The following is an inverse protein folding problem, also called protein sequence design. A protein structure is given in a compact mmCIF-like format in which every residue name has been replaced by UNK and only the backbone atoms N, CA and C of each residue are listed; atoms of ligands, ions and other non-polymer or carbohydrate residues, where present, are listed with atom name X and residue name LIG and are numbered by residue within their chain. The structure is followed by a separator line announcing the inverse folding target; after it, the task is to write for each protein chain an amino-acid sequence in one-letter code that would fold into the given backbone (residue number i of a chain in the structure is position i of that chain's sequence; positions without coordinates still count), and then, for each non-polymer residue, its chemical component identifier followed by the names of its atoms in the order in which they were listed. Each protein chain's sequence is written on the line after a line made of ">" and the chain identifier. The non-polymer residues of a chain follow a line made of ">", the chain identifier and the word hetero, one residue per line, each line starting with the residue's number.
data_IF_761109717166
#
_entry.id   IF_761109717166
#
_cell.length_a   1.000
_cell.length_b   1.000
_cell.length_c   1.000
_cell.angle_alpha   90.00
_cell.angle_beta   90.00
_cell.angle_gamma   90.00
#
_symmetry.space_group_name_H-M   'P 1'
#
loop_
_entity.id
_entity.type
_entity.pdbx_description
1 polymer ?
#
# COMPACT_ATOMS: atom_id res chain seq x y z
N UNK A 1 -18.76 49.11 -0.66
CA UNK A 1 -18.98 48.16 0.67
C UNK A 1 -18.25 47.08 -0.32
N UNK A 2 -16.60 47.37 0.03
CA UNK A 2 -16.08 46.34 -0.42
C UNK A 2 -15.60 44.82 0.44
N UNK A 3 -16.12 43.86 -0.57
CA UNK A 3 -16.29 42.58 0.47
C UNK A 3 -14.81 41.84 0.51
N UNK A 4 -14.66 41.62 1.52
CA UNK A 4 -12.88 40.93 1.90
C UNK A 4 -12.98 39.56 1.99
N UNK A 5 -11.71 38.93 1.05
CA UNK A 5 -11.76 37.58 0.86
C UNK A 5 -11.63 36.78 2.28
N UNK A 6 -12.08 35.73 2.17
CA UNK A 6 -11.91 35.13 3.26
C UNK A 6 -10.36 34.16 3.68
N UNK A 7 -9.90 34.29 4.20
CA UNK A 7 -8.49 34.04 4.49
C UNK A 7 -8.76 32.43 4.83
N UNK A 8 -8.79 31.14 4.42
CA UNK A 8 -8.52 29.81 3.96
C UNK A 8 -7.58 29.68 5.39
N UNK A 9 -8.25 28.82 6.59
CA UNK A 9 -7.33 28.77 7.30
C UNK A 9 -6.25 26.96 7.17
N UNK A 10 -5.36 27.13 7.62
CA UNK A 10 -4.13 26.35 7.00
C UNK A 10 -4.67 25.08 7.04
N UNK A 11 -4.68 23.90 6.19
CA UNK A 11 -5.50 22.77 6.23
C UNK A 11 -3.92 21.92 7.50
N UNK A 12 -4.02 21.55 8.76
CA UNK A 12 -3.27 20.68 9.43
C UNK A 12 -2.66 20.01 8.62
N UNK A 13 -0.92 20.38 7.89
CA UNK A 13 -0.18 19.51 7.62
C UNK A 13 0.11 18.96 9.28
N UNK A 14 -0.37 17.13 9.21
CA UNK A 14 0.91 16.43 9.67
C UNK A 14 2.33 16.62 9.33
N UNK A 15 2.81 17.22 10.42
CA UNK A 15 4.40 17.31 10.56
C UNK A 15 4.83 16.02 10.93
N UNK A 16 4.80 15.08 10.12
CA UNK A 16 5.43 14.08 9.97
C UNK A 16 7.17 14.17 10.11
N UNK A 17 7.51 14.25 11.56
CA UNK A 17 8.79 14.57 11.53
C UNK A 17 10.04 13.62 10.56
N UNK A 18 11.01 14.23 10.31
CA UNK A 18 11.67 13.11 9.41
C UNK A 18 12.38 11.89 9.90
N UNK A 19 11.69 10.56 9.85
CA UNK A 19 12.32 9.70 10.45
C UNK A 19 12.97 8.63 9.08
N UNK A 20 14.01 9.37 8.45
CA UNK A 20 14.68 8.93 7.49
C UNK A 20 15.92 8.03 7.82
N UNK A 21 15.86 7.27 9.51
CA UNK A 21 16.65 6.66 10.20
C UNK A 21 16.21 5.19 10.45
N UNK A 22 14.50 5.19 10.62
CA UNK A 22 14.21 4.18 10.99
C UNK A 22 13.41 3.12 9.59
N UNK A 23 12.80 4.03 8.35
CA UNK A 23 12.77 2.60 7.44
C UNK A 23 13.83 1.57 7.25
N UNK A 24 14.73 1.72 7.23
CA UNK A 24 16.15 0.75 7.43
C UNK A 24 16.10 -0.35 8.51
N UNK A 25 15.68 0.25 9.58
CA UNK A 25 15.70 -0.84 10.84
C UNK A 25 14.59 -1.68 10.57
N UNK A 26 13.71 -1.42 10.29
CA UNK A 26 11.98 -1.84 10.12
C UNK A 26 12.32 -3.21 8.97
N UNK A 27 13.13 -2.53 7.48
CA UNK A 27 13.37 -3.68 6.71
C UNK A 27 14.21 -4.86 6.96
N UNK A 28 15.27 -4.04 8.02
CA UNK A 28 16.49 -4.83 8.50
C UNK A 28 15.39 -6.10 9.57
N UNK A 29 14.67 -5.37 10.10
CA UNK A 29 13.95 -6.58 11.42
C UNK A 29 13.03 -7.16 10.61
N UNK A 30 12.30 -7.06 9.19
CA UNK A 30 11.76 -8.22 8.37
C UNK A 30 12.96 -8.77 7.33
N UNK A 31 13.64 -8.20 6.58
CA UNK A 31 14.54 -8.72 6.19
C UNK A 31 15.25 -10.44 7.20
N UNK A 32 15.38 -10.21 8.41
CA UNK A 32 15.89 -11.24 9.43
C UNK A 32 14.76 -12.34 9.83
N UNK A 33 13.75 -11.54 10.18
CA UNK A 33 12.26 -12.30 10.24
C UNK A 33 11.81 -13.45 9.05
N UNK A 34 12.16 -12.64 7.46
CA UNK A 34 12.08 -13.41 6.32
C UNK A 34 13.30 -14.46 6.36
N UNK A 35 14.24 -14.13 6.16
CA UNK A 35 15.79 -15.01 6.29
C UNK A 35 15.39 -16.40 7.62
N UNK A 36 14.89 -15.88 8.53
CA UNK A 36 14.84 -16.97 9.69
C UNK A 36 13.43 -17.89 9.55
N UNK A 37 12.32 -17.51 8.77
CA UNK A 37 11.64 -17.85 8.27
C UNK A 37 12.01 -19.02 7.34
N UNK A 38 12.66 -18.37 6.50
CA UNK A 38 13.31 -19.21 5.54
C UNK A 38 14.30 -20.25 5.48
N UNK A 39 15.03 -20.15 6.91
CA UNK A 39 16.13 -21.18 7.35
C UNK A 39 15.24 -22.37 8.27
N UNK A 40 14.27 -21.50 8.99
CA UNK A 40 13.25 -22.71 9.92
C UNK A 40 12.95 -23.81 8.93
N UNK A 41 12.28 -23.55 7.59
CA UNK A 41 11.55 -24.26 6.79
C UNK A 41 12.53 -25.22 5.86
N UNK A 42 13.93 -24.57 5.51
CA UNK A 42 15.17 -25.06 4.99
C UNK A 42 15.26 -26.30 5.94
N UNK A 43 14.96 -25.75 7.36
CA UNK A 43 15.51 -27.06 8.46
C UNK A 43 14.21 -28.03 8.19
N UNK A 44 13.36 -27.73 8.36
CA UNK A 44 11.94 -28.71 8.15
C UNK A 44 12.24 -29.31 7.04
N UNK A 45 12.81 -29.16 5.83
CA UNK A 45 12.72 -30.03 4.42
C UNK A 45 14.12 -30.94 4.97
N UNK A 46 15.00 -30.29 5.62
CA UNK A 46 16.39 -31.45 6.19
C UNK A 46 15.79 -32.35 6.92
N UNK A 47 14.97 -31.96 7.83
CA UNK A 47 14.20 -32.94 8.66
C UNK A 47 13.25 -33.87 8.77
N UNK A 48 12.25 -33.54 7.41
CA UNK A 48 11.76 -34.28 6.63
C UNK A 48 11.97 -35.71 5.84
N UNK A 49 13.69 -35.12 5.32
CA UNK A 49 14.03 -35.90 4.18
C UNK A 49 13.35 -35.79 2.73
N UNK A 50 12.98 -34.23 2.82
CA UNK A 50 12.23 -34.19 1.31
C UNK A 50 13.35 -33.25 0.78
N UNK A 51 14.53 -33.04 1.34
CA UNK A 51 15.33 -32.00 0.66
C UNK A 51 16.27 -32.90 -0.62
N UNK A 52 16.10 -34.08 -0.78
CA UNK A 52 16.74 -34.71 -1.82
C UNK A 52 15.84 -34.59 -3.25
N UNK A 53 14.58 -34.65 -2.45
CA UNK A 53 13.45 -34.89 -3.77
C UNK A 53 13.27 -33.04 -4.38
N UNK A 54 13.62 -32.32 -3.07
CA UNK A 54 13.17 -31.19 -3.80
C UNK A 54 14.59 -30.38 -4.15
N UNK A 55 15.69 -30.55 -4.26
CA UNK A 55 16.88 -31.05 -5.68
C UNK A 55 17.17 -31.51 -6.54
N UNK A 56 16.39 -32.18 -6.66
CA UNK A 56 16.16 -33.51 -7.98
C UNK A 56 14.86 -32.75 -8.73
N UNK A 57 13.77 -32.67 -7.81
CA UNK A 57 12.99 -31.43 -8.43
C UNK A 57 13.44 -30.28 -9.29
N UNK A 58 14.43 -29.53 -8.54
CA UNK A 58 14.87 -28.39 -9.13
C UNK A 58 15.73 -28.52 -10.19
N UNK A 59 16.93 -29.89 -9.93
CA UNK A 59 17.26 -29.65 -11.26
C UNK A 59 16.89 -30.25 -12.99
N UNK A 60 15.58 -30.56 -12.51
CA UNK A 60 14.72 -31.05 -14.09
C UNK A 60 13.43 -29.91 -14.30
N UNK A 61 13.47 -28.78 -13.37
CA UNK A 61 12.83 -27.55 -13.89
C UNK A 61 13.24 -26.79 -14.85
N UNK A 62 12.30 -26.20 -16.35
CA UNK A 62 12.53 -25.88 -17.21
C UNK A 62 12.49 -24.39 -16.51
N UNK A 63 13.75 -23.85 -16.61
CA UNK A 63 14.24 -22.29 -16.37
C UNK A 63 13.20 -21.36 -17.26
N UNK A 64 12.71 -21.38 -18.55
CA UNK A 64 12.08 -20.66 -19.23
C UNK A 64 10.11 -20.17 -18.19
N UNK A 65 10.10 -21.22 -17.92
CA UNK A 65 8.82 -21.31 -17.55
C UNK A 65 8.74 -20.54 -16.01
N UNK A 66 10.02 -20.48 -15.64
CA UNK A 66 9.91 -19.69 -14.35
C UNK A 66 10.34 -18.04 -14.46
N UNK A 67 11.19 -18.08 -15.84
CA UNK A 67 11.09 -16.80 -16.08
C UNK A 67 9.58 -15.90 -16.63
N UNK A 68 9.00 -16.62 -17.39
CA UNK A 68 7.65 -16.62 -17.91
C UNK A 68 6.49 -16.27 -16.30
N UNK A 69 6.69 -17.06 -15.49
CA UNK A 69 6.11 -16.87 -13.81
C UNK A 69 6.10 -15.31 -13.09
N UNK A 70 7.59 -15.52 -13.25
CA UNK A 70 8.74 -14.05 -12.86
C UNK A 70 7.97 -12.74 -13.32
N UNK A 71 7.61 -12.70 -14.98
CA UNK A 71 7.09 -11.82 -15.79
C UNK A 71 5.65 -11.60 -15.31
N UNK A 72 4.94 -12.65 -15.24
CA UNK A 72 3.44 -12.77 -14.43
C UNK A 72 3.39 -11.62 -13.54
N UNK A 73 4.56 -12.27 -12.18
CA UNK A 73 4.48 -11.01 -11.68
C UNK A 73 4.94 -9.63 -11.12
N UNK A 74 5.75 -9.08 -11.82
CA UNK A 74 5.97 -8.30 -12.64
C UNK A 74 5.14 -7.53 -13.22
N UNK A 75 3.49 -7.65 -13.86
CA UNK A 75 3.32 -7.50 -14.76
C UNK A 75 1.49 -7.12 -13.41
N UNK A 76 1.28 -7.92 -12.63
CA UNK A 76 1.12 -7.39 -11.42
C UNK A 76 1.06 -6.50 -10.61
N UNK A 77 2.09 -6.61 -9.96
CA UNK A 77 3.25 -5.52 -9.62
C UNK A 77 2.68 -4.10 -10.59
N UNK A 78 2.82 -4.10 -11.87
CA UNK A 78 2.85 -2.67 -12.77
C UNK A 78 1.01 -2.32 -12.95
N UNK A 79 0.15 -3.46 -12.77
CA UNK A 79 -0.86 -3.34 -13.25
C UNK A 79 -1.81 -2.72 -11.79
N UNK A 80 -1.18 -3.52 -10.84
CA UNK A 80 -1.06 -2.47 -8.70
C UNK A 80 -0.95 -1.22 -8.87
N UNK A 81 -0.20 -0.65 -9.76
CA UNK A 81 0.84 0.39 -9.45
C UNK A 81 -0.48 1.82 -10.33
N UNK A 82 -0.73 0.91 -11.66
CA UNK A 82 -1.23 1.37 -12.87
C UNK A 82 -3.44 2.11 -12.14
N UNK A 83 -3.83 1.05 -11.23
CA UNK A 83 -4.84 0.86 -10.48
C UNK A 83 -4.58 2.03 -9.33
N UNK A 84 -3.83 2.56 -8.51
CA UNK A 84 -3.69 3.21 -8.04
C UNK A 84 -3.37 4.80 -9.04
N UNK A 85 -2.81 4.64 -10.29
CA UNK A 85 -2.28 6.22 -10.95
C UNK A 85 -3.77 6.20 -11.14
N UNK A 86 -4.51 5.51 -11.87
CA UNK A 86 -5.99 6.06 -11.81
C UNK A 86 -7.37 6.32 -10.79
N UNK A 87 -6.94 5.48 -9.87
CA UNK A 87 -7.39 6.21 -8.41
C UNK A 87 -7.11 7.56 -8.04
N UNK A 88 -6.00 8.01 -8.38
CA UNK A 88 -5.84 9.29 -8.36
C UNK A 88 -5.96 10.23 -9.16
N UNK A 89 -5.88 9.99 -10.39
CA UNK A 89 -6.23 10.56 -11.46
C UNK A 89 -7.42 11.29 -11.25
N UNK A 90 -8.37 10.65 -10.75
CA UNK A 90 -9.67 11.01 -10.66
C UNK A 90 -9.76 12.51 -9.39
N UNK A 91 -8.49 12.66 -8.93
CA UNK A 91 -8.28 14.15 -8.16
C UNK A 91 -7.33 15.27 -9.07
N UNK A 92 -7.57 15.95 -9.83
CA UNK A 92 -6.77 16.95 -10.61
C UNK A 92 -5.60 17.65 -9.77
N UNK A 93 -5.96 17.80 -8.42
CA UNK A 93 -4.98 18.33 -7.93
C UNK A 93 -4.31 17.32 -6.70
N UNK A 94 -4.04 16.19 -6.66
CA UNK A 94 -3.43 15.36 -5.99
C UNK A 94 -1.88 15.39 -6.58
N UNK A 95 -0.99 15.85 -5.60
CA UNK A 95 0.37 15.90 -5.42
C UNK A 95 0.88 14.93 -5.80
N UNK A 96 0.31 13.68 -5.54
CA UNK A 96 1.49 12.27 -5.47
C UNK A 96 1.90 11.81 -7.07
N UNK A 97 3.26 11.48 -7.14
CA UNK A 97 3.61 11.17 -8.58
C UNK A 97 3.42 9.58 -8.76
N UNK A 98 4.02 9.28 -10.22
CA UNK A 98 4.26 7.85 -10.37
C UNK A 98 5.14 7.42 -9.51
N UNK A 99 6.48 7.72 -9.02
CA UNK A 99 7.48 7.06 -7.85
C UNK A 99 6.93 7.15 -6.64
N UNK A 100 5.80 7.52 -6.54
CA UNK A 100 5.31 7.75 -5.07
C UNK A 100 4.14 6.93 -5.00
N UNK A 101 3.57 6.28 -5.98
CA UNK A 101 2.62 5.16 -6.19
C UNK A 101 3.50 3.87 -6.13
N UNK A 102 4.35 3.79 -6.88
CA UNK A 102 5.37 2.61 -7.35
C UNK A 102 5.90 2.55 -5.50
N UNK A 103 6.32 3.17 -4.76
CA UNK A 103 6.45 3.15 -2.99
C UNK A 103 5.10 2.49 -2.10
N UNK A 104 3.85 3.64 -2.62
CA UNK A 104 2.67 2.67 -1.93
C UNK A 104 2.57 1.57 -2.51
N UNK A 105 2.48 0.86 -3.75
CA UNK A 105 2.57 -1.17 -3.75
C UNK A 105 3.71 -1.59 -3.37
N UNK A 106 4.90 -1.08 -3.35
CA UNK A 106 5.94 -1.49 -2.80
C UNK A 106 5.11 -1.84 -1.31
N UNK A 107 5.17 -0.85 -0.63
CA UNK A 107 4.58 -0.86 0.71
C UNK A 107 3.44 -1.75 0.80
N UNK A 108 2.61 -1.90 -0.05
CA UNK A 108 1.49 -2.59 0.55
C UNK A 108 1.78 -4.16 0.48
N UNK A 109 2.59 -4.87 -0.84
CA UNK A 109 3.26 -5.98 -0.87
C UNK A 109 4.32 -6.13 0.39
N UNK A 110 5.43 -5.00 0.93
CA UNK A 110 5.89 -5.50 1.01
C UNK A 110 5.46 -5.77 3.48
N UNK A 111 4.90 -4.63 3.43
CA UNK A 111 4.11 -4.93 5.04
C UNK A 111 2.87 -5.71 4.80
N UNK A 112 2.49 -5.95 3.82
CA UNK A 112 1.40 -7.37 4.01
C UNK A 112 1.78 -8.16 3.97
N UNK A 113 2.86 -9.05 2.64
CA UNK A 113 3.72 -10.01 3.28
C UNK A 113 4.14 -10.32 4.72
N UNK A 114 4.49 -9.29 5.31
CA UNK A 114 5.14 -9.57 6.62
C UNK A 114 4.48 -9.48 7.99
N UNK A 115 3.19 -9.05 7.55
CA UNK A 115 2.08 -8.81 8.60
C UNK A 115 1.02 -10.28 9.02
N UNK A 116 0.19 -10.45 9.57
CA UNK A 116 -0.86 -11.56 9.83
C UNK A 116 -1.84 -11.08 8.99
N UNK A 117 -2.39 -12.14 8.11
CA UNK A 117 -3.66 -11.02 7.31
C UNK A 117 -3.30 -10.24 6.40
N UNK A 118 -2.09 -9.83 5.81
CA UNK A 118 -2.18 -8.75 5.06
C UNK A 118 -2.15 -7.44 5.56
N UNK A 119 -2.88 -7.27 7.03
CA UNK A 119 -3.07 -6.21 8.29
C UNK A 119 -2.12 -5.01 7.82
N UNK A 120 -0.96 -5.13 7.47
CA UNK A 120 0.05 -3.91 7.46
C UNK A 120 0.00 -3.18 6.51
N UNK A 121 -0.29 -4.18 5.45
CA UNK A 121 0.01 -3.39 3.91
C UNK A 121 -1.04 -2.04 3.39
N UNK A 122 -2.49 -1.92 3.88
CA UNK A 122 -3.39 -1.24 4.46
C UNK A 122 -2.92 0.71 4.92
N UNK A 123 -2.33 0.23 6.08
CA UNK A 123 -2.00 1.41 7.23
C UNK A 123 -0.56 2.29 6.58
N UNK A 124 0.18 1.12 6.18
CA UNK A 124 1.51 1.39 5.38
C UNK A 124 1.04 2.23 3.97
N UNK A 125 0.43 1.29 3.17
CA UNK A 125 -0.33 2.94 1.95
C UNK A 125 -0.42 3.82 2.13
N UNK A 126 -1.91 4.00 2.92
CA UNK A 126 -1.92 5.48 4.00
C UNK A 126 -1.15 6.34 4.12
N UNK A 127 -0.46 5.32 4.69
CA UNK A 127 1.30 6.49 5.38
C UNK A 127 1.78 7.29 4.34
N UNK A 128 2.38 6.16 3.06
CA UNK A 128 2.74 6.65 2.27
C UNK A 128 2.14 7.47 0.91
N UNK A 129 0.51 7.68 1.26
CA UNK A 129 0.11 8.50 0.31
C UNK A 129 0.02 10.12 1.11
N UNK A 130 -0.38 9.63 2.04
CA UNK A 130 0.36 11.15 3.66
C UNK A 130 1.27 11.82 3.33
N UNK A 131 2.84 10.69 3.19
CA UNK A 131 3.92 11.14 3.23
C UNK A 131 4.24 11.47 1.54
N UNK A 132 3.19 11.49 0.72
CA UNK A 132 3.25 11.92 -0.45
C UNK A 132 2.75 13.59 -1.10
N UNK A 133 1.91 13.53 -0.03
CA UNK A 133 0.88 15.15 0.53
C UNK A 133 0.20 14.78 0.29
N UNK A 134 -1.22 13.89 0.21
CA UNK A 134 -2.64 13.40 0.49
C UNK A 134 -2.93 13.79 1.93
N UNK A 135 -3.89 15.18 2.07
CA UNK A 135 -4.32 14.80 3.23
C UNK A 135 -4.89 12.87 3.65
N UNK A 136 -4.93 13.02 5.15
CA UNK A 136 -5.13 11.65 5.82
C UNK A 136 -6.47 11.20 5.47
N UNK A 137 -7.72 11.65 5.52
CA UNK A 137 -9.00 11.68 5.06
C UNK A 137 -9.08 10.87 3.65
N UNK A 138 -7.89 11.60 2.52
CA UNK A 138 -8.23 11.77 1.05
C UNK A 138 -7.09 10.14 0.96
N UNK A 139 -5.78 9.87 1.32
CA UNK A 139 -5.28 8.82 1.95
C UNK A 139 -5.74 7.36 2.04
N UNK A 140 -6.63 7.73 3.14
CA UNK A 140 -7.66 6.47 3.58
C UNK A 140 -8.62 6.12 2.63
N UNK A 141 -9.21 6.88 1.80
CA UNK A 141 -10.74 7.05 0.86
C UNK A 141 -9.72 6.38 -0.29
N UNK A 142 -8.60 6.90 -0.58
CA UNK A 142 -7.88 6.57 -2.35
C UNK A 142 -7.75 4.97 -1.73
N UNK A 143 -7.34 4.36 -0.35
CA UNK A 143 -6.81 3.29 -0.38
C UNK A 143 -8.10 2.41 0.00
N UNK A 144 -9.15 2.42 0.97
CA UNK A 144 -10.14 2.18 0.66
C UNK A 144 -11.05 1.70 -0.53
N UNK A 145 -10.92 2.63 -1.35
CA UNK A 145 -11.61 2.63 -3.00
C UNK A 145 -10.67 1.59 -3.73
N UNK A 146 -9.21 1.85 -3.63
CA UNK A 146 -8.54 0.58 -4.10
C UNK A 146 -8.77 -0.71 -3.71
N UNK A 147 -8.83 -0.68 -2.20
CA UNK A 147 -9.22 -2.69 -1.57
C UNK A 147 -10.47 -2.92 -1.95
N UNK A 148 -11.56 -2.05 -1.95
CA UNK A 148 -12.70 -2.71 -1.92
C UNK A 148 -12.94 -3.01 -3.95
N UNK A 149 -12.23 -1.98 -4.84
CA UNK A 149 -12.31 -2.75 -5.92
C UNK A 149 -11.43 -4.01 -5.95
N UNK A 150 -10.33 -4.31 -5.42
CA UNK A 150 -10.08 -5.14 -5.05
C UNK A 150 -10.41 -6.86 -4.83
N UNK A 151 -11.08 -6.64 -3.44
CA UNK A 151 -11.77 -7.48 -2.77
C UNK A 151 -13.04 -7.64 -4.06
N UNK A 152 -13.96 -7.19 -4.56
CA UNK A 152 -15.02 -7.13 -5.68
C UNK A 152 -14.38 -8.02 -6.54
N UNK A 153 -13.04 -7.75 -7.20
CA UNK A 153 -12.15 -8.42 -7.84
C UNK A 153 -11.92 -10.12 -7.57
N UNK A 154 -11.68 -10.12 -6.19
CA UNK A 154 -11.37 -11.27 -6.09
C UNK A 154 -12.95 -12.39 -5.80
N UNK A 155 -13.75 -11.94 -5.22
CA UNK A 155 -15.33 -12.29 -5.24
C UNK A 155 -15.76 -12.30 -7.20
N UNK A 156 -15.33 -11.64 -8.05
CA UNK A 156 -15.72 -11.90 -9.35
C UNK A 156 -15.10 -12.93 -9.83
N UNK A 157 -13.78 -13.02 -9.91
CA UNK A 157 -12.69 -14.35 -10.19
C UNK A 157 -13.21 -15.46 -9.65
N UNK A 158 -13.79 -15.14 -8.21
CA UNK A 158 -14.19 -16.68 -7.58
C UNK A 158 -15.49 -17.01 -8.27
N UNK A 159 -16.48 -16.39 -8.51
CA UNK A 159 -17.61 -16.61 -8.98
C UNK A 159 -17.49 -16.77 -10.67
N UNK A 160 -16.82 -16.54 -11.20
CA UNK A 160 -17.08 -16.67 -12.93
C UNK A 160 -15.84 -18.23 -12.34
N UNK A 161 -14.68 -18.41 -11.90
CA UNK A 161 -14.11 -19.44 -11.83
C UNK A 161 -15.06 -20.94 -11.04
N UNK A 162 -15.65 -20.64 -10.07
CA UNK A 162 -16.43 -21.63 -9.50
C UNK A 162 -17.77 -22.03 -10.30
N UNK A 163 -18.19 -20.79 -11.63
CA UNK A 163 -19.52 -21.34 -12.11
C UNK A 163 -18.59 -22.11 -13.26
N UNK A 164 -17.79 -21.85 -13.96
CA UNK A 164 -16.75 -22.44 -15.21
C UNK A 164 -16.40 -23.96 -15.02
N UNK A 165 -16.19 -23.94 -13.64
CA UNK A 165 -15.63 -25.29 -12.79
C UNK A 165 -16.36 -26.07 -11.71
N UNK A 166 -17.01 -25.74 -11.57
CA UNK A 166 -18.23 -26.10 -10.49
C UNK A 166 -18.34 -27.89 -10.88
N UNK A 167 -18.44 -28.49 -12.10
CA UNK A 167 -18.59 -29.54 -12.03
C UNK A 167 -17.16 -30.75 -11.24
N UNK A 168 -16.46 -29.89 -12.38
CA UNK A 168 -14.78 -30.31 -12.29
C UNK A 168 -14.46 -30.74 -10.51
N UNK A 169 -14.54 -29.67 -9.33
CA UNK A 169 -14.61 -29.41 -8.44
C UNK A 169 -15.79 -30.38 -7.28
N UNK A 170 -16.91 -30.86 -8.44
CA UNK A 170 -18.03 -31.57 -7.69
C UNK A 170 -17.36 -33.17 -7.73
N UNK A 171 -17.05 -33.23 -8.75
CA UNK A 171 -16.81 -34.54 -9.15
C UNK A 171 -15.23 -35.68 -8.76
N UNK A 172 -14.46 -34.13 -8.33
CA UNK A 172 -13.01 -34.87 -8.00
C UNK A 172 -12.68 -34.92 -6.38
N UNK A 173 -13.39 -33.84 -5.96
CA UNK A 173 -13.81 -33.49 -4.29
C UNK A 173 -15.02 -33.26 -3.55
N UNK A 174 -15.99 -34.12 -3.92
CA UNK A 174 -16.98 -33.64 -2.85
C UNK A 174 -16.91 -32.65 -1.79
N UNK A 175 -16.30 -32.69 -0.69
CA UNK A 175 -15.75 -32.55 0.53
C UNK A 175 -15.19 -30.84 0.11
N UNK A 176 -14.66 -30.53 -1.00
CA UNK A 176 -14.10 -29.57 -1.33
C UNK A 176 -14.72 -28.34 -1.82
N UNK A 177 -15.52 -28.50 -2.17
CA UNK A 177 -16.78 -27.83 -3.15
C UNK A 177 -17.58 -26.62 -1.48
N UNK A 178 -17.76 -27.47 -0.48
CA UNK A 178 -17.96 -26.88 0.63
C UNK A 178 -16.77 -25.68 1.26
N UNK A 179 -15.77 -26.56 0.97
CA UNK A 179 -14.96 -25.53 1.26
C UNK A 179 -14.34 -24.29 0.76
N UNK A 180 -14.56 -24.35 -1.04
CA UNK A 180 -14.45 -23.44 -2.09
C UNK A 180 -16.04 -22.66 -1.20
N UNK A 181 -17.00 -23.20 -1.36
CA UNK A 181 -18.60 -21.84 -1.10
C UNK A 181 -18.23 -21.46 0.23
N UNK A 182 -17.82 -22.16 1.34
CA UNK A 182 -17.34 -21.37 2.68
C UNK A 182 -16.88 -20.40 2.38
N UNK A 183 -15.05 -20.50 1.57
CA UNK A 183 -14.63 -19.32 1.40
C UNK A 183 -14.75 -18.11 0.70
N UNK A 184 -15.74 -18.68 -0.58
CA UNK A 184 -16.26 -17.63 -1.29
C UNK A 184 -17.46 -16.64 -0.49
N UNK A 185 -18.14 -17.49 -0.17
CA UNK A 185 -19.43 -17.06 1.03
C UNK A 185 -18.92 -16.28 2.11
N UNK A 186 -17.75 -16.14 2.73
CA UNK A 186 -17.03 -15.23 3.40
C UNK A 186 -16.55 -14.05 2.75
N UNK A 187 -16.05 -14.09 1.87
CA UNK A 187 -15.61 -13.16 0.92
C UNK A 187 -16.63 -12.16 0.87
N UNK A 188 -17.86 -12.63 0.18
CA UNK A 188 -19.25 -11.94 -0.21
C UNK A 188 -19.56 -11.56 1.69
N UNK A 189 -19.33 -12.05 2.30
CA UNK A 189 -19.96 -11.15 3.71
C UNK A 189 -18.74 -10.00 4.24
N UNK A 190 -17.61 -10.75 3.86
CA UNK A 190 -16.00 -9.32 4.24
C UNK A 190 -16.99 -8.02 2.80
N UNK A 191 -16.54 -8.30 1.60
CA UNK A 191 -17.51 -7.34 0.74
C UNK A 191 -18.54 -6.68 0.90
N UNK A 192 -19.53 -7.25 1.74
CA UNK A 192 -20.83 -6.70 2.16
C UNK A 192 -20.30 -5.84 3.40
N UNK A 193 -19.83 -6.10 4.27
CA UNK A 193 -19.36 -5.46 5.39
C UNK A 193 -18.53 -3.97 4.84
N UNK A 194 -17.57 -4.50 4.47
CA UNK A 194 -16.37 -3.06 3.92
C UNK A 194 -17.78 -2.05 3.04
N UNK A 195 -18.41 -2.38 2.31
CA UNK A 195 -19.77 -1.74 1.50
C UNK A 195 -20.27 -0.70 2.93
N UNK A 196 -21.27 -1.47 3.52
CA UNK A 196 -21.60 -1.24 4.86
C UNK A 196 -20.99 0.02 5.28
N UNK A 197 -19.64 -0.02 5.65
CA UNK A 197 -19.08 0.60 6.75
C UNK A 197 -18.42 2.03 5.46
N UNK A 198 -18.12 1.62 4.31
CA UNK A 198 -17.96 2.74 3.39
C UNK A 198 -19.33 4.21 2.90
N UNK A 199 -20.11 3.28 2.65
CA UNK A 199 -21.38 3.74 2.86
C UNK A 199 -22.11 4.47 3.98
N UNK A 200 -22.05 4.35 4.96
CA UNK A 200 -22.68 4.49 6.14
C UNK A 200 -22.56 5.23 7.11
N UNK A 201 -21.52 6.40 6.93
CA UNK A 201 -20.63 7.11 7.73
C UNK A 201 -21.78 7.21 9.37
N UNK A 202 -22.85 6.99 9.43
CA UNK A 202 -23.48 7.26 10.58
C UNK A 202 -23.51 6.08 11.35
N UNK A 203 -23.12 5.02 10.69
CA UNK A 203 -23.10 3.15 11.25
C UNK A 203 -21.76 3.32 12.10
N UNK A 204 -20.76 3.76 11.03
CA UNK A 204 -19.51 3.84 11.82
C UNK A 204 -19.04 4.83 12.87
N UNK A 205 -19.54 6.24 12.56
CA UNK A 205 -19.51 6.84 13.80
C UNK A 205 -20.08 6.67 15.31
N UNK A 206 -21.17 5.83 14.73
CA UNK A 206 -21.93 5.23 16.48
C UNK A 206 -20.96 4.00 16.90
N UNK A 207 -20.52 3.18 15.97
CA UNK A 207 -19.56 2.27 16.70
C UNK A 207 -18.73 2.52 17.32
N UNK A 208 -17.87 3.88 16.56
CA UNK A 208 -16.37 4.52 16.88
C UNK A 208 -16.79 5.45 18.27
N UNK A 209 -18.06 5.91 17.95
CA UNK A 209 -18.11 6.95 19.64
C UNK A 209 -18.20 5.65 20.67
N UNK A 210 -19.13 4.63 20.87
CA UNK A 210 -19.39 3.68 21.43
C UNK A 210 -17.68 3.14 21.95
N UNK A 211 -16.90 2.64 20.92
CA UNK A 211 -16.06 2.03 21.49
C UNK A 211 -15.23 3.19 21.93
N UNK A 212 -15.40 4.21 21.50
CA UNK A 212 -14.60 5.46 22.27
C UNK A 212 -15.07 5.56 24.01
N UNK A 213 -16.38 5.57 24.08
CA UNK A 213 -16.56 5.82 25.53
C UNK A 213 -16.51 4.29 26.38
N UNK A 214 -16.59 3.33 25.74
CA UNK A 214 -16.23 2.27 26.06
C UNK A 214 -14.40 2.24 27.13
N UNK A 215 -13.71 2.73 26.29
CA UNK A 215 -11.78 3.22 26.33
C UNK A 215 -12.57 3.82 27.51
N UNK A 216 -12.43 5.10 27.62
CA UNK A 216 -12.78 5.89 28.27
C UNK A 216 -13.75 5.44 29.74
N UNK A 217 -14.77 4.82 29.69
CA UNK A 217 -14.69 3.60 30.61
C UNK A 217 -13.97 3.19 31.74
N UNK A 218 -13.04 2.44 30.86
CA UNK A 218 -11.60 2.03 31.51
C UNK A 218 -10.57 2.43 31.73
N UNK A 219 -10.08 3.84 30.98
CA UNK A 219 -9.00 4.05 31.04
C UNK A 219 -9.14 5.72 31.53
N UNK A 220 -10.50 6.11 31.80
CA UNK A 220 -10.80 7.68 32.13
C UNK A 220 -10.63 8.46 30.89
N UNK A 221 -10.90 9.89 30.93
CA UNK A 221 -11.14 10.45 29.91
C UNK A 221 -9.66 11.18 29.45
N UNK A 222 -9.04 11.51 28.06
CA UNK A 222 -7.61 12.00 28.23
C UNK A 222 -7.70 12.75 26.72
N UNK A 223 -6.85 13.48 26.53
CA UNK A 223 -6.44 14.05 25.26
C UNK A 223 -6.36 13.67 24.07
N UNK A 224 -6.34 12.25 24.56
CA UNK A 224 -6.06 11.08 23.09
C UNK A 224 -7.42 10.91 22.71
N UNK A 225 -8.35 10.24 23.46
CA UNK A 225 -9.65 10.03 23.07
C UNK A 225 -10.48 11.22 23.10
N UNK A 226 -10.33 12.56 23.56
CA UNK A 226 -11.22 13.70 22.64
C UNK A 226 -10.69 14.25 21.52
N UNK A 227 -9.09 13.82 20.95
CA UNK A 227 -8.46 13.90 19.44
C UNK A 227 -9.21 12.84 19.03
N UNK A 228 -9.72 11.53 19.26
CA UNK A 228 -10.29 10.14 18.75
C UNK A 228 -11.53 10.99 17.90
N UNK A 229 -12.45 11.55 19.02
CA UNK A 229 -13.92 11.95 18.75
C UNK A 229 -13.98 12.99 17.10
N UNK A 230 -12.63 13.53 17.36
CA UNK A 230 -12.53 14.74 16.65
C UNK A 230 -12.01 14.46 15.56
N UNK A 231 -11.23 13.27 14.94
CA UNK A 231 -11.26 12.67 14.20
C UNK A 231 -12.50 12.03 13.09
N UNK A 232 -12.89 11.26 14.63
CA UNK A 232 -14.07 10.29 13.98
C UNK A 232 -15.43 11.69 13.55
N UNK A 233 -15.33 12.76 13.76
CA UNK A 233 -16.45 13.93 13.44
C UNK A 233 -16.58 14.07 12.06
N UNK A 234 -14.66 14.27 12.05
CA UNK A 234 -14.44 14.76 10.77
C UNK A 234 -14.47 14.12 9.56
N UNK A 235 -13.17 13.21 9.93
CA UNK A 235 -12.47 12.36 8.94
C UNK A 235 -13.28 10.80 8.55
N UNK A 236 -14.05 10.21 9.01
CA UNK A 236 -15.10 9.76 8.54
C UNK A 236 -15.96 9.92 7.74
N UNK A 237 -16.76 11.13 7.69
CA UNK A 237 -17.69 11.95 6.66
C UNK A 237 -17.07 12.15 5.66
N UNK A 238 -15.49 12.59 5.75
CA UNK A 238 -14.49 13.30 4.70
C UNK A 238 -14.07 11.56 4.18
N UNK A 239 -13.73 10.75 4.88
CA UNK A 239 -13.42 9.63 4.02
C UNK A 239 -14.75 8.91 2.80
N UNK A 240 -16.26 9.31 3.79
CA UNK A 240 -17.53 8.64 3.31
C UNK A 240 -17.95 9.61 1.98
N UNK A 241 -17.40 10.59 2.11
CA UNK A 241 -18.15 11.37 1.22
C UNK A 241 -17.04 11.01 -0.27
N UNK A 242 -15.48 11.31 0.28
CA UNK A 242 -14.38 11.18 -1.07
C UNK A 242 -14.34 9.62 -1.38
N UNK A 243 -15.16 8.20 -0.67
CA UNK A 243 -15.69 7.54 -1.69
C UNK A 243 -17.02 7.37 -2.46
N UNK A 244 -17.79 7.60 -2.03
CA UNK A 244 -19.00 7.93 -2.16
C UNK A 244 -19.18 8.78 -3.99
N UNK A 245 -18.02 9.85 -4.16
CA UNK A 245 -17.60 10.32 -5.19
C UNK A 245 -16.73 9.43 -6.35
N UNK A 246 -15.92 8.76 -5.61
CA UNK A 246 -15.41 7.80 -6.38
C UNK A 246 -16.10 6.78 -7.08
N UNK A 247 -17.01 6.62 -5.81
CA UNK A 247 -18.11 5.49 -6.75
C UNK A 247 -19.19 6.03 -7.95
N UNK A 248 -19.52 7.26 -7.81
CA UNK A 248 -20.48 8.34 -8.56
C UNK A 248 -19.48 7.96 -9.98
N UNK A 249 -18.19 8.32 -10.35
CA UNK A 249 -17.59 8.33 -11.78
C UNK A 249 -17.42 6.42 -11.93
N UNK A 250 -18.21 6.01 -12.24
CA UNK A 250 -18.43 4.62 -12.61
C UNK A 250 -17.23 4.58 -14.07
N UNK A 251 -17.00 5.25 -14.30
CA UNK A 251 -16.57 4.82 -15.78
C UNK A 251 -14.96 4.84 -15.30
N UNK A 252 -14.27 5.73 -14.89
CA UNK A 252 -13.27 5.53 -13.97
C UNK A 252 -13.30 3.97 -13.23
N UNK A 253 -14.24 4.44 -12.30
CA UNK A 253 -13.97 3.06 -11.42
C UNK A 253 -14.16 0.98 -12.22
N UNK A 254 -14.64 1.41 -13.67
CA UNK A 254 -14.93 0.33 -14.85
C UNK A 254 -13.82 0.22 -15.41
N UNK A 255 -12.85 1.24 -15.55
CA UNK A 255 -11.23 0.95 -15.69
C UNK A 255 -10.02 0.25 -14.54
N UNK A 256 -10.33 0.91 -13.87
CA UNK A 256 -9.76 0.44 -12.74
C UNK A 256 -10.03 -1.10 -11.68
N UNK A 257 -11.37 -1.37 -12.08
CA UNK A 257 -11.94 -2.76 -11.93
C UNK A 257 -11.21 -3.44 -13.17
N UNK A 258 -11.16 -3.09 -14.64
CA UNK A 258 -10.79 -4.34 -15.69
C UNK A 258 -9.18 -4.32 -15.20
N UNK A 259 -8.11 -3.26 -15.29
CA UNK A 259 -6.96 -3.15 -14.90
C UNK A 259 -6.80 -3.98 -13.55
N UNK A 260 -7.49 -4.33 -12.17
CA UNK A 260 -7.27 -5.15 -11.30
C UNK A 260 -7.91 -6.52 -11.76
N UNK A 261 -8.54 -6.64 -12.74
CA UNK A 261 -9.08 -7.92 -13.09
C UNK A 261 -7.74 -8.71 -13.93
N UNK A 262 -7.10 -7.90 -14.60
CA UNK A 262 -5.98 -8.04 -15.17
C UNK A 262 -4.50 -8.41 -14.59
N UNK A 263 -5.07 -7.83 -13.23
CA UNK A 263 -3.64 -8.02 -11.98
C UNK A 263 -3.88 -9.08 -11.71
N UNK A 264 -4.97 -8.93 -11.23
CA UNK A 264 -5.72 -10.84 -10.86
C UNK A 264 -5.11 -11.98 -11.16
N UNK A 265 -5.47 -11.79 -12.87
CA UNK A 265 -5.35 -12.67 -13.27
C UNK A 265 -3.90 -13.20 -13.58
N UNK A 266 -3.03 -12.26 -13.59
CA UNK A 266 -1.31 -12.58 -13.74
C UNK A 266 -1.33 -13.30 -12.33
N UNK A 267 -1.75 -13.02 -11.75
CA UNK A 267 -1.16 -13.72 -10.18
C UNK A 267 -1.64 -15.04 -9.88
N UNK A 268 -3.01 -15.39 -10.52
CA UNK A 268 -3.95 -16.58 -10.45
C UNK A 268 -2.65 -17.59 -11.79
N UNK A 269 -2.25 -16.67 -12.88
CA UNK A 269 -1.51 -17.69 -13.88
C UNK A 269 -0.14 -17.99 -13.52
N UNK A 270 0.15 -17.89 -12.44
CA UNK A 270 1.77 -18.10 -12.40
C UNK A 270 1.91 -19.72 -11.37
N UNK A 271 0.76 -20.56 -10.63
CA UNK A 271 0.95 -21.44 -10.50
C UNK A 271 1.01 -22.87 -11.87
N UNK A 272 0.16 -21.93 -12.70
CA UNK A 272 0.12 -23.16 -14.18
C UNK A 272 1.66 -22.92 -14.73
N UNK A 273 2.35 -21.76 -14.73
CA UNK A 273 3.75 -21.25 -15.47
C UNK A 273 4.61 -22.53 -14.02
N UNK A 274 4.50 -22.10 -13.40
CA UNK A 274 5.07 -23.17 -12.33
C UNK A 274 5.01 -24.62 -12.72
N UNK A 275 4.12 -25.22 -12.98
CA UNK A 275 3.47 -26.53 -13.20
C UNK A 275 3.96 -26.82 -14.89
N UNK A 276 4.07 -26.21 -15.67
CA UNK A 276 4.43 -26.29 -16.61
C UNK A 276 6.47 -26.38 -16.45
N UNK A 277 6.53 -25.47 -15.89
CA UNK A 277 8.16 -25.99 -15.72
C UNK A 277 8.40 -26.91 -14.71
N UNK A 278 7.47 -27.66 -14.25
CA UNK A 278 7.80 -29.16 -13.80
C UNK A 278 7.72 -30.02 -14.93
N UNK A 279 7.32 -29.89 -15.88
CA UNK A 279 7.06 -30.36 -17.18
C UNK A 279 5.66 -31.30 -17.77
N UNK A 280 4.92 -30.52 -16.47
CA UNK A 280 3.16 -31.34 -16.64
C UNK A 280 2.65 -30.35 -17.62
N UNK A 281 2.38 -30.54 -18.96
CA UNK A 281 1.77 -30.24 -19.97
C UNK A 281 0.36 -30.23 -19.94
N UNK A 282 0.15 -31.40 -19.63
CA UNK A 282 -1.55 -31.99 -20.19
C UNK A 282 -2.52 -31.33 -19.02
N UNK A 283 -2.27 -29.88 -18.77
CA UNK A 283 -3.18 -30.12 -17.78
C UNK A 283 -4.00 -28.55 -18.47
N UNK A 284 -5.34 -28.35 -17.88
CA UNK A 284 -6.16 -27.42 -18.26
C UNK A 284 -5.89 -25.86 -17.65
N UNK A 285 -5.55 -24.99 -18.37
CA UNK A 285 -5.28 -23.70 -17.83
C UNK A 285 -5.87 -22.99 -17.21
N UNK A 286 -7.57 -23.26 -17.30
CA UNK A 286 -8.82 -22.73 -16.58
C UNK A 286 -8.80 -23.25 -15.67
N UNK A 287 -8.35 -24.45 -15.39
CA UNK A 287 -8.20 -25.45 -13.75
C UNK A 287 -6.89 -25.01 -12.93
N UNK A 288 -6.02 -24.34 -13.73
CA UNK A 288 -4.94 -24.37 -12.75
C UNK A 288 -5.02 -22.65 -12.42
N UNK A 289 -5.91 -21.80 -13.40
CA UNK A 289 -6.44 -20.51 -12.92
C UNK A 289 -7.35 -20.08 -11.77
N UNK A 290 -8.41 -21.31 -12.02
CA UNK A 290 -9.16 -21.48 -10.66
C UNK A 290 -8.73 -21.60 -9.77
N UNK A 291 -7.94 -23.03 -9.48
CA UNK A 291 -7.22 -23.46 -8.44
C UNK A 291 -6.27 -22.23 -8.11
N UNK A 292 -5.69 -21.35 -8.46
CA UNK A 292 -4.99 -20.40 -8.06
C UNK A 292 -6.05 -19.16 -7.28
N UNK A 293 -6.88 -18.73 -8.13
CA UNK A 293 -7.88 -18.17 -7.43
C UNK A 293 -8.52 -18.79 -6.03
N UNK A 294 -8.96 -20.00 -5.96
CA UNK A 294 -9.16 -20.82 -4.83
C UNK A 294 -8.05 -20.24 -3.69
N UNK A 295 -6.52 -20.78 -3.92
CA UNK A 295 -5.90 -20.70 -2.93
C UNK A 295 -5.43 -19.28 -2.40
N UNK A 296 -5.85 -18.41 -3.50
CA UNK A 296 -5.79 -16.52 -2.63
C UNK A 296 -6.88 -16.61 -1.54
N UNK A 297 -8.42 -17.20 -2.19
CA UNK A 297 -9.31 -17.36 -1.08
C UNK A 297 -8.88 -18.03 -0.40
N UNK A 298 -8.80 -19.03 -0.13
CA UNK A 298 -7.94 -19.88 1.70
C UNK A 298 -6.88 -19.33 1.78
N UNK A 299 -6.05 -18.75 1.37
CA UNK A 299 -5.05 -17.77 2.23
C UNK A 299 -5.09 -16.61 2.63
N UNK A 300 -6.18 -15.79 2.60
CA UNK A 300 -6.56 -14.84 2.66
C UNK A 300 -7.48 -15.27 4.19
N UNK A 301 -8.14 -16.52 4.07
CA UNK A 301 -8.92 -16.93 5.02
C UNK A 301 -8.43 -16.80 6.66
N UNK A 302 -6.64 -17.32 6.77
CA UNK A 302 -5.75 -17.28 7.61
C UNK A 302 -5.27 -16.73 8.41
N UNK A 303 -5.12 -16.36 9.57
CA UNK A 303 -4.67 -15.31 9.79
C UNK A 303 -3.00 -15.54 10.54
N UNK A 304 -2.73 -15.63 9.68
CA UNK A 304 -1.27 -15.99 10.04
C UNK A 304 -0.25 -15.60 8.87
N UNK A 305 0.80 -14.64 8.91
CA UNK A 305 1.82 -14.23 8.19
C UNK A 305 1.70 -14.66 7.01
N UNK A 306 1.28 -13.94 5.63
CA UNK A 306 1.31 -14.66 4.30
C UNK A 306 0.65 -15.37 3.98
N UNK A 307 -0.69 -15.45 4.93
CA UNK A 307 -1.71 -16.74 5.13
C UNK A 307 -0.79 -17.99 4.86
N UNK A 308 0.02 -18.12 5.65
CA UNK A 308 0.67 -19.48 5.57
C UNK A 308 -0.19 -20.68 6.55
N UNK A 309 -0.53 -21.81 6.09
CA UNK A 309 -1.37 -22.97 6.56
C UNK A 309 -2.58 -22.79 5.59
N UNK A 310 -3.16 -21.64 5.03
CA UNK A 310 -4.04 -21.31 4.02
C UNK A 310 -3.72 -21.75 2.43
N UNK A 311 -2.38 -20.90 2.27
CA UNK A 311 -1.71 -21.10 1.04
C UNK A 311 -0.97 -22.92 0.90
N UNK A 312 -0.94 -22.80 2.02
CA UNK A 312 0.12 -24.37 1.47
C UNK A 312 -1.06 -25.49 1.43
N UNK A 313 -2.21 -25.43 2.17
CA UNK A 313 -3.02 -26.05 2.57
C UNK A 313 -4.14 -26.00 1.48
N UNK A 314 -4.37 -24.85 0.51
CA UNK A 314 -4.94 -24.95 -0.79
C UNK A 314 -3.86 -25.17 -1.66
N UNK A 315 -2.93 -24.97 -1.68
CA UNK A 315 -2.41 -25.70 -2.45
C UNK A 315 -1.66 -27.05 -2.39
N UNK A 316 -1.84 -27.46 -1.51
CA UNK A 316 -1.83 -29.35 -1.92
C UNK A 316 -2.94 -29.32 -2.46
N UNK A 317 -4.33 -29.30 -1.75
CA UNK A 317 -5.66 -29.66 -2.10
C UNK A 317 -6.12 -29.54 -3.91
N UNK A 318 -5.90 -28.16 -4.08
CA UNK A 318 -6.17 -28.01 -5.37
C UNK A 318 -5.10 -28.07 -6.76
N UNK A 319 -4.09 -28.04 -6.08
CA UNK A 319 -2.88 -28.11 -7.11
C UNK A 319 -1.60 -29.41 -6.78
N UNK A 320 -1.49 -30.23 -5.57
CA UNK A 320 -0.97 -31.18 -5.31
C UNK A 320 -1.00 -32.42 -6.23
N UNK A 321 -2.25 -32.42 -6.85
CA UNK A 321 -2.23 -33.81 -7.50
C UNK A 321 -1.51 -33.79 -9.09
N UNK A 322 -1.86 -32.27 -9.28
CA UNK A 322 -1.21 -32.24 -10.74
C UNK A 322 0.42 -32.31 -10.76
N UNK A 323 1.26 -32.00 -9.48
CA UNK A 323 2.21 -32.07 -9.48
C UNK A 323 2.89 -33.54 -8.73
N UNK A 324 2.10 -34.10 -8.16
CA UNK A 324 2.42 -35.83 -7.66
C UNK A 324 3.06 -35.52 -6.69
N UNK A 325 4.44 -36.38 -7.17
CA UNK A 325 5.86 -36.83 -6.01
C UNK A 325 6.32 -35.03 -5.65
N UNK A 326 6.69 -34.15 -6.71
CA UNK A 326 6.87 -33.22 -7.17
C UNK A 326 5.94 -31.71 -6.65
N UNK A 327 5.04 -31.96 -5.90
CA UNK A 327 4.06 -31.15 -5.10
C UNK A 327 4.64 -30.53 -4.02
N UNK A 328 5.65 -30.53 -2.87
CA UNK A 328 6.05 -29.77 -1.97
C UNK A 328 7.03 -29.07 -2.91
N UNK A 329 8.23 -29.59 -3.86
CA UNK A 329 8.79 -28.50 -4.67
C UNK A 329 8.13 -27.29 -5.33
N UNK A 330 6.89 -28.01 -5.58
CA UNK A 330 6.20 -26.88 -6.83
C UNK A 330 5.47 -26.04 -5.97
N UNK A 331 5.05 -25.76 -4.79
CA UNK A 331 4.38 -25.06 -3.47
C UNK A 331 5.51 -24.52 -3.38
N UNK A 332 7.00 -24.56 -3.37
CA UNK A 332 7.77 -24.09 -3.05
C UNK A 332 8.45 -23.05 -3.80
N UNK A 333 8.68 -23.22 -4.96
CA UNK A 333 8.89 -22.76 -6.48
C UNK A 333 7.74 -21.88 -6.46
N UNK A 334 6.46 -21.79 -6.51
CA UNK A 334 5.30 -21.10 -6.50
C UNK A 334 5.35 -19.76 -5.46
N UNK A 335 6.01 -20.37 -3.68
CA UNK A 335 5.80 -19.20 -3.27
C UNK A 335 6.91 -18.36 -2.87
N UNK A 336 8.00 -19.06 -3.91
CA UNK A 336 9.56 -18.06 -3.98
C UNK A 336 9.04 -17.40 -4.63
N UNK A 337 8.76 -17.34 -5.48
CA UNK A 337 8.16 -16.04 -6.91
C UNK A 337 7.23 -15.27 -6.37
N UNK A 338 6.14 -16.07 -6.18
CA UNK A 338 4.43 -15.44 -5.53
C UNK A 338 4.82 -14.31 -3.93
N UNK A 339 5.48 -15.30 -3.25
CA UNK A 339 5.73 -13.75 -1.63
C UNK A 339 6.91 -13.73 -1.43
N UNK A 340 8.09 -14.67 -1.47
CA UNK A 340 9.77 -13.73 -0.81
C UNK A 340 10.04 -13.36 -2.29
N UNK A 341 10.43 -13.70 -3.36
CA UNK A 341 10.80 -12.65 -4.23
C UNK A 341 10.29 -11.02 -4.32
N UNK A 342 9.12 -10.95 -4.60
CA UNK A 342 8.30 -10.05 -4.80
C UNK A 342 8.53 -9.21 -3.18
N UNK A 343 8.59 -9.76 -2.19
CA UNK A 343 9.04 -9.04 -0.83
C UNK A 343 10.22 -8.49 -0.88
N UNK A 344 10.99 -9.02 -1.47
CA UNK A 344 13.08 -8.81 -1.33
C UNK A 344 12.83 -7.72 -2.48
N UNK A 345 12.24 -7.80 -3.55
CA UNK A 345 12.00 -6.99 -4.49
C UNK A 345 11.51 -5.66 -4.54
N UNK A 346 10.59 -5.76 -3.72
CA UNK A 346 9.91 -4.46 -3.31
C UNK A 346 10.85 -3.70 -1.94
N UNK A 347 11.35 -3.99 -0.90
CA UNK A 347 12.25 -3.44 -0.62
C UNK A 347 13.06 -2.20 -0.64
N UNK A 348 13.87 -1.88 -1.87
CA UNK A 348 14.55 -1.03 -2.37
C UNK A 348 13.62 0.31 -2.91
N UNK A 349 12.09 0.40 -3.43
CA UNK A 349 11.27 0.58 -3.60
C UNK A 349 10.65 1.42 -2.97
N UNK A 350 10.61 1.46 -1.33
CA UNK A 350 10.20 1.65 -0.38
C UNK A 350 10.70 3.13 -0.11
N UNK A 351 12.30 3.03 -1.14
CA UNK A 351 12.80 4.38 -0.73
C UNK A 351 12.66 6.03 -1.40
N UNK A 352 11.58 5.26 -2.54
CA UNK A 352 10.97 6.11 -4.20
C UNK A 352 10.08 7.23 -3.49
N UNK A 353 10.59 8.42 -4.15
CA UNK A 353 10.23 9.79 -3.84
C UNK A 353 10.10 10.18 -5.12
N UNK A 354 9.39 11.17 -5.53
CA UNK A 354 8.92 11.62 -6.49
C UNK A 354 9.56 13.17 -6.23
N UNK A 355 10.78 13.55 -7.22
CA UNK A 355 11.59 14.74 -7.03
C UNK A 355 11.03 16.54 -7.00
N UNK A 356 9.91 16.31 -7.23
CA UNK A 356 8.97 17.49 -7.51
C UNK A 356 7.17 16.85 -6.93
N UNK A 357 6.75 16.90 -5.94
CA UNK A 357 4.93 17.77 -5.79
C UNK A 357 4.42 17.71 -7.11
N UNK A 358 4.69 17.79 -8.17
CA UNK A 358 3.71 17.65 -9.58
C UNK A 358 2.76 16.91 -9.70
N UNK A 359 1.65 17.16 -9.36
CA UNK A 359 0.75 16.07 -10.07
C UNK A 359 1.09 15.19 -11.16
N UNK A 360 0.33 14.21 -11.78
CA UNK A 360 0.31 13.22 -12.68
C UNK A 360 -0.33 13.89 -13.68
N UNK A 361 -1.77 15.11 -13.68
CA UNK A 361 -1.96 15.82 -14.12
C UNK A 361 -1.06 16.87 -14.80
N UNK A 362 -0.51 17.80 -14.20
CA UNK A 362 0.81 18.84 -14.13
C UNK A 362 2.26 18.15 -14.87
N UNK A 363 2.22 16.57 -15.35
CA UNK A 363 2.91 15.86 -15.62
C UNK A 363 2.48 15.56 -17.23
N UNK A 364 1.41 15.31 -17.16
CA UNK A 364 0.29 14.78 -18.63
C UNK A 364 0.30 16.23 -19.52
N UNK A 365 0.19 17.29 -19.28
CA UNK A 365 -0.36 18.76 -19.23
C UNK A 365 0.98 19.51 -19.71
N UNK A 366 1.83 18.92 -19.11
CA UNK A 366 3.17 19.18 -20.07
C UNK A 366 4.20 18.01 -21.09
N UNK A 367 3.52 17.00 -21.33
CA UNK A 367 3.67 16.42 -22.19
C UNK A 367 2.89 16.57 -23.40
N UNK A 368 1.56 16.78 -23.54
CA UNK A 368 0.86 16.80 -24.02
C UNK A 368 0.48 17.99 -24.90
N UNK A 369 0.51 19.21 -23.80
CA UNK A 369 0.07 20.63 -24.19
C UNK A 369 1.41 20.86 -24.50
N UNK A 370 2.66 20.76 -24.52
CA UNK A 370 3.89 21.25 -24.28
C UNK A 370 4.35 22.02 -23.88
N UNK A 371 4.99 22.25 -22.59
CA UNK A 371 5.73 22.61 -21.40
C UNK A 371 5.82 24.68 -21.78
N UNK A 372 4.23 25.20 -21.70
CA UNK A 372 3.59 26.44 -21.21
C UNK A 372 5.35 26.87 -19.69
N UNK A 373 5.85 27.16 -20.19
CA UNK A 373 6.68 28.40 -19.01
C UNK A 373 5.47 29.14 -17.99
N UNK A 374 5.50 29.06 -17.20
CA UNK A 374 4.69 29.79 -16.16
C UNK A 374 5.28 31.53 -16.34
N UNK A 375 4.63 31.95 -17.04
CA UNK A 375 4.69 33.40 -17.22
C UNK A 375 5.22 33.79 -16.11
N UNK A 376 6.80 34.36 -16.35
CA UNK A 376 7.42 35.11 -15.22
C UNK A 376 6.51 36.28 -15.13
N UNK A 377 5.56 36.64 -13.63
CA UNK A 377 4.92 37.63 -13.83
C UNK A 377 6.21 38.86 -13.98
N UNK A 378 5.86 40.10 -15.62
CA UNK A 378 7.28 40.81 -15.70
C UNK A 378 6.65 41.55 -14.59
N UNK A 379 7.85 41.67 -13.95
CA UNK A 379 7.84 43.15 -12.81
C UNK A 379 8.12 44.43 -13.23
N UNK A 380 6.61 44.56 -13.86
CA UNK A 380 6.28 46.27 -14.53
C UNK A 380 6.41 47.06 -13.24
N UNK A 381 7.77 47.43 -12.60
CA UNK A 381 7.95 48.38 -11.47
C UNK A 381 7.33 49.68 -12.45
N UNK A 382 6.41 50.39 -12.64
CA UNK A 382 5.99 51.30 -12.32
C UNK A 382 6.73 52.35 -11.93
N UNK A 383 7.48 53.52 -12.33
CA UNK A 383 8.50 54.17 -12.21
C UNK A 383 7.45 55.63 -12.44
N UNK A 384 7.03 55.57 -10.86
CA UNK A 384 6.69 57.24 -10.41
C UNK A 384 7.78 58.07 -10.65
N UNK A 385 8.23 59.25 -11.49
CA UNK A 385 8.79 60.04 -11.45
C UNK A 385 9.00 61.32 -9.92
N UNK A 386 9.79 60.81 -9.26
CA UNK A 386 9.85 61.37 -7.94
C UNK A 386 11.06 63.29 -8.24
N UNK A 387 10.14 64.32 -8.10
CA UNK A 387 10.95 65.63 -8.61
C UNK A 387 11.99 65.64 -7.22
N UNK A 388 13.01 66.28 -8.31
CA UNK A 388 14.63 66.85 -7.44
C UNK A 388 14.17 67.39 -6.09
N UNK A 389 14.87 67.44 -5.22
CA UNK A 389 15.51 68.68 -4.17
C UNK A 389 15.71 68.58 -3.28
N UNK A 390 17.33 68.71 -2.42
CA UNK A 390 17.53 68.61 -1.42
C UNK A 390 18.45 67.92 -0.43
N UNK A 391 19.43 67.45 -0.24
CA UNK A 391 20.22 67.60 0.56
C UNK A 391 20.15 66.58 1.80
N UNK A 392 20.99 65.85 1.96
CA UNK A 392 21.37 65.00 3.30
C UNK A 392 21.42 65.72 4.42
N UNK A 393 21.34 65.02 5.97
CA UNK A 393 22.94 64.04 5.98
C UNK A 393 22.31 62.61 7.08
N UNK A 394 23.43 61.72 6.75
CA UNK A 394 23.50 60.92 7.83
C UNK A 394 22.89 60.64 9.21
N UNK A 395 22.38 59.26 8.91
CA UNK A 395 21.75 58.74 10.35
C UNK A 395 22.23 57.20 10.64
N UNK A 396 22.79 56.56 11.19
CA UNK A 396 23.31 55.24 11.83
C UNK A 396 22.06 54.07 11.15
N UNK A 397 22.63 53.27 10.76
CA UNK A 397 22.58 52.17 10.65
C UNK A 397 22.13 51.21 11.80
N UNK A 398 21.14 49.86 11.96
CA UNK A 398 21.29 49.36 13.24
C UNK A 398 21.37 47.93 12.34
N UNK A 399 22.12 47.59 13.25
CA UNK A 399 22.90 46.25 13.34
C UNK A 399 22.01 45.03 13.67
N UNK A 400 21.93 44.31 12.58
CA UNK A 400 20.82 42.88 12.50
C UNK A 400 21.54 42.14 13.77
N UNK A 401 19.96 41.43 14.59
CA UNK A 401 20.71 40.28 15.51
C UNK A 401 21.17 39.42 15.36
N UNK A 402 22.25 38.79 15.39
CA UNK A 402 23.06 37.35 15.35
C UNK A 402 22.30 36.35 16.07
N UNK A 403 21.31 35.36 15.42
CA UNK A 403 20.59 34.27 15.53
C UNK A 403 21.78 32.80 15.95
N UNK A 404 21.80 32.80 17.05
CA UNK A 404 22.60 32.08 18.02
C UNK A 404 22.10 30.39 17.49
N UNK A 405 23.01 30.07 16.84
CA UNK A 405 22.44 28.05 16.38
C UNK A 405 23.48 27.44 17.36
N UNK A 406 22.15 26.78 18.20
CA UNK A 406 22.60 26.39 19.10
C UNK A 406 23.00 24.29 18.06
N UNK A 407 24.25 24.18 18.07
CA UNK A 407 24.08 22.99 17.47
C UNK A 407 24.59 21.58 18.37
N UNK A 408 23.20 21.06 18.44
CA UNK A 408 23.57 19.70 19.39
C UNK A 408 24.10 18.50 18.85
N UNK A 409 25.20 17.93 19.27
CA UNK A 409 26.37 16.65 19.30
C UNK A 409 25.63 15.66 20.61
N UNK A 410 26.00 14.74 20.12
CA UNK A 410 25.22 13.39 21.08
C UNK A 410 26.50 13.43 22.36
N UNK A 411 26.75 13.86 23.13
CA UNK A 411 27.35 13.43 24.54
C UNK A 411 27.94 14.32 25.60
N UNK A 412 26.24 14.56 26.59
CA UNK A 412 27.16 14.98 27.41
C UNK A 412 26.79 16.82 27.63
N UNK A 413 25.90 16.68 29.08
CA UNK A 413 26.01 18.46 29.06
C UNK A 413 27.18 19.06 29.89
N UNK A 414 28.06 19.81 29.14
CA UNK A 414 29.14 20.50 29.84
C UNK A 414 28.90 22.22 30.08
N UNK A 415 28.50 22.71 31.23
CA UNK A 415 28.52 24.07 30.99
C UNK A 415 29.98 24.30 31.69
N UNK A 416 30.24 25.41 30.74
CA UNK A 416 32.04 25.74 30.77
C UNK A 416 31.65 27.18 31.60
N UNK A 417 32.29 27.60 32.71
CA UNK A 417 31.98 28.65 33.80
C UNK A 417 32.79 29.62 32.82
N UNK A 418 32.42 30.70 32.41
CA UNK A 418 33.00 32.24 32.35
C UNK A 418 31.93 33.22 32.42
N UNK A 419 31.80 34.35 33.45
CA UNK A 419 30.96 35.54 33.69
C UNK A 419 30.70 35.87 34.66
N UNK A 420 30.84 34.47 35.96
CA UNK A 420 30.63 35.42 36.89
C UNK A 420 31.75 35.92 37.79
N UNK A 421 31.66 37.82 37.67
CA UNK A 421 31.73 38.27 38.64
C UNK A 421 31.91 39.62 38.48
N UNK A 422 31.74 40.51 39.15
CA UNK A 422 31.32 42.09 39.25
C UNK A 422 30.14 42.50 38.49
N UNK A 423 29.78 43.48 39.49
CA UNK A 423 29.71 44.36 40.85
C UNK A 423 28.98 44.23 41.74
N UNK A 424 29.04 43.79 42.85
CA UNK A 424 28.45 44.88 44.39
C UNK A 424 28.94 46.45 43.89
N UNK A 425 27.68 47.42 44.27
CA UNK A 425 27.78 48.55 45.45
C UNK A 425 26.55 49.05 45.28
#
# INVERSE_FOLDING_TARGET
>A
MSESPHSASPKPRVDASSAGGDDKKGARRGAIFIGLVLVAYIVYLIFTGQMAQFIEALSTVDMSWIVVACLCMVLYFIFGVAAYAIAVWLDPESPVGIRDLISVEASGVFFGNLTPMMVGGTPAQIYRLTKAGQPVGEAGATQFTRYIVFQVGLVVWGAILLAVRLPFFTDLYGDMTLLCLFSFGGHVVLLTALFVVSLCPGFVTKLATWAIGFVERIGGESDRTRGWRDYVNNEIYSFSHHFKHAAAHLSSMGITMLVTMAQLAFFYMVPYFVLLAFGNHDVDFLSCLAAGAFIQLLSSAVPLPGGTGGAEGGFALFLGHFFGASATAGYLVWRLITFFAPTILTAPLLGLKSARHASIHARWDRIVHGGERPQRAASGTRRVPTPEGAAQPVSAAPKRPRRQQVRQTAGGITVSPSNMRRKKK
#
